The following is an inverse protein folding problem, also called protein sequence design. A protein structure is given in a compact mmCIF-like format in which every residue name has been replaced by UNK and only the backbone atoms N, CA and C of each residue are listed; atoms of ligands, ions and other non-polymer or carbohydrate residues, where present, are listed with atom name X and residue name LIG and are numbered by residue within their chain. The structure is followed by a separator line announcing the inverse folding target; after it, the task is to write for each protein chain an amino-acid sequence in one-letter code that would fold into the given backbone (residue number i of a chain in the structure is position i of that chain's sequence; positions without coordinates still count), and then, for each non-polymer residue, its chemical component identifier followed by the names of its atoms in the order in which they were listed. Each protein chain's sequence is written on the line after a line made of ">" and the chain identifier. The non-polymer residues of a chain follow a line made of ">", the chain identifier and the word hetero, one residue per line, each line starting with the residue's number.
data_IF_028574559145
#
_entry.id   IF_028574559145
#
_cell.length_a   1.000
_cell.length_b   1.000
_cell.length_c   1.000
_cell.angle_alpha   90.00
_cell.angle_beta   90.00
_cell.angle_gamma   90.00
#
_symmetry.space_group_name_H-M   'P 1'
#
loop_
_entity.id
_entity.type
_entity.pdbx_description
1 polymer ?
#
# COMPACT_ATOMS: atom_id res chain seq x y z
N UNK A 1 -7.05 11.43 2.13
CA UNK A 1 -7.99 10.63 1.43
C UNK A 1 -8.56 10.39 2.47
N UNK A 2 -9.91 10.11 3.40
CA UNK A 2 -10.55 9.91 4.43
C UNK A 2 -11.17 8.36 3.65
N UNK A 3 -11.01 7.39 4.41
CA UNK A 3 -11.68 5.99 4.29
C UNK A 3 -12.32 5.63 5.71
N UNK A 4 -12.29 6.28 6.41
CA UNK A 4 -12.96 5.87 7.91
C UNK A 4 -14.19 5.65 7.85
N UNK A 5 -14.63 6.65 7.02
CA UNK A 5 -16.41 6.80 6.92
C UNK A 5 -17.16 6.12 5.81
N UNK A 6 -16.64 4.95 5.08
CA UNK A 6 -16.85 4.69 4.29
C UNK A 6 -16.62 2.52 4.64
N UNK A 7 -18.07 1.73 4.09
CA UNK A 7 -17.70 0.34 4.50
C UNK A 7 -16.65 -0.57 4.24
N UNK A 8 -15.56 0.27 4.01
CA UNK A 8 -14.52 -0.06 2.84
C UNK A 8 -13.19 -0.61 4.01
N UNK A 9 -12.78 -1.12 3.68
CA UNK A 9 -11.56 -1.73 5.01
C UNK A 9 -10.15 -1.87 4.19
N UNK A 10 -9.42 -1.43 5.05
CA UNK A 10 -7.63 -0.97 4.61
C UNK A 10 -7.07 -2.40 4.83
N UNK A 11 -6.05 -2.65 4.20
CA UNK A 11 -5.57 -4.27 4.12
C UNK A 11 -3.71 -3.80 3.66
N UNK A 12 -2.94 -3.86 4.48
CA UNK A 12 -1.76 -3.85 4.38
C UNK A 12 -1.04 -4.96 3.40
N UNK A 13 -0.30 -4.43 2.44
CA UNK A 13 0.79 -5.42 1.61
C UNK A 13 2.25 -5.25 1.73
N UNK A 14 3.17 -6.16 1.85
CA UNK A 14 4.93 -5.58 2.09
C UNK A 14 5.10 -7.02 2.15
N UNK A 15 7.02 -7.15 2.32
CA UNK A 15 7.19 -8.01 2.58
C UNK A 15 7.39 -8.44 3.66
N UNK A 16 6.93 -9.67 3.36
CA UNK A 16 6.94 -10.91 4.77
C UNK A 16 8.09 -10.78 5.51
N UNK A 17 7.33 -10.78 7.15
CA UNK A 17 8.18 -10.12 8.08
C UNK A 17 8.85 -9.01 8.26
N UNK A 18 8.90 -8.41 7.85
CA UNK A 18 9.05 -6.97 7.93
C UNK A 18 8.00 -5.84 7.93
N UNK A 19 8.15 -5.02 9.19
CA UNK A 19 7.35 -4.08 9.41
C UNK A 19 7.52 -3.13 8.26
N UNK A 20 6.29 -2.30 8.07
CA UNK A 20 6.24 -0.82 7.20
C UNK A 20 7.05 -0.17 8.01
N UNK A 21 8.03 0.86 7.17
CA UNK A 21 8.99 1.47 8.10
C UNK A 21 8.02 2.67 7.54
N UNK A 22 7.97 3.64 8.58
CA UNK A 22 7.14 5.02 8.80
C UNK A 22 7.75 6.31 9.68
N UNK A 23 7.99 6.78 9.18
CA UNK A 23 9.03 8.54 8.99
C UNK A 23 8.30 8.84 10.60
N UNK A 24 8.42 8.42 11.62
CA UNK A 24 7.83 8.53 12.75
C UNK A 24 7.73 9.94 13.23
N UNK A 25 9.65 10.01 13.02
CA UNK A 25 9.76 11.88 13.44
C UNK A 25 8.37 12.90 12.63
N UNK A 26 8.04 12.35 11.38
CA UNK A 26 6.92 13.30 11.20
C UNK A 26 5.37 13.28 11.72
N UNK A 27 5.31 12.09 12.31
CA UNK A 27 4.04 11.75 13.02
C UNK A 27 3.34 12.96 13.74
N UNK A 28 2.43 14.02 13.34
CA UNK A 28 1.71 14.15 14.35
C UNK A 28 0.82 13.92 15.66
N UNK A 29 1.99 14.07 16.59
CA UNK A 29 1.70 13.48 18.28
C UNK A 29 0.27 14.56 19.12
N UNK A 30 -0.23 15.47 18.02
CA UNK A 30 -1.50 16.09 18.75
C UNK A 30 -2.43 15.71 18.25
N UNK A 31 -2.24 15.23 16.76
CA UNK A 31 -3.24 15.35 16.27
C UNK A 31 -3.94 13.36 16.33
N UNK A 32 -5.01 13.97 17.69
CA UNK A 32 -5.55 12.15 18.24
C UNK A 32 -6.22 12.07 17.01
N UNK A 33 -6.97 12.21 15.71
CA UNK A 33 -7.28 11.37 14.63
C UNK A 33 -6.60 10.71 14.18
N UNK A 34 -5.43 11.51 14.08
CA UNK A 34 -3.88 10.58 12.89
C UNK A 34 -3.67 9.53 13.83
N UNK A 35 -3.37 9.76 15.31
CA UNK A 35 -3.06 9.01 16.23
C UNK A 35 -4.17 7.62 16.53
N UNK A 36 -5.15 7.99 16.59
CA UNK A 36 -6.05 7.00 16.51
C UNK A 36 -6.30 6.32 15.53
N UNK A 37 -6.11 6.42 13.89
CA UNK A 37 -5.90 5.81 12.82
C UNK A 37 -4.64 5.07 12.78
N UNK A 38 -3.50 5.52 13.39
CA UNK A 38 -2.26 4.81 13.42
C UNK A 38 -2.41 3.59 14.60
N UNK A 39 -2.56 4.12 16.09
CA UNK A 39 -3.39 2.95 16.67
C UNK A 39 -4.13 1.75 15.81
N UNK A 40 -5.10 2.11 15.32
CA UNK A 40 -5.67 0.99 14.51
C UNK A 40 -5.72 0.04 13.36
N UNK A 41 -4.28 0.63 12.79
CA UNK A 41 -3.79 -0.28 12.43
C UNK A 41 -2.24 -0.44 12.10
N UNK A 42 -1.75 -0.58 13.94
CA UNK A 42 -0.44 -0.62 13.75
C UNK A 42 -0.23 -1.80 13.82
N UNK A 43 -1.10 -2.45 14.28
CA UNK A 43 -0.67 -4.25 14.36
C UNK A 43 -0.44 -4.89 12.39
N UNK A 44 -1.37 -4.32 11.85
CA UNK A 44 -1.30 -4.56 10.41
C UNK A 44 -0.13 -4.13 9.29
N UNK A 45 0.44 -2.80 9.93
CA UNK A 45 1.91 -2.45 9.67
C UNK A 45 2.89 -3.17 10.23
N UNK A 46 2.99 -3.17 11.46
CA UNK A 46 3.78 -4.40 11.80
C UNK A 46 4.16 -5.63 11.53
N UNK A 47 3.28 -6.15 10.95
CA UNK A 47 2.80 -7.35 10.51
C UNK A 47 1.97 -7.19 9.59
N UNK A 48 2.43 -6.63 7.76
CA UNK A 48 1.80 -6.93 6.96
C UNK A 48 1.21 -7.95 5.99
N UNK A 49 0.73 -8.33 5.00
CA UNK A 49 0.42 -9.40 4.11
C UNK A 49 1.68 -9.61 3.40
N UNK A 50 1.72 -10.71 2.83
CA UNK A 50 2.27 -10.54 1.34
C UNK A 50 2.03 -10.26 0.21
N UNK A 51 3.29 -8.81 -0.15
CA UNK A 51 2.80 -8.61 -1.52
C UNK A 51 3.17 -9.74 -2.77
N UNK A 52 4.13 -10.60 -2.18
CA UNK A 52 4.74 -11.45 -3.04
C UNK A 52 3.26 -12.71 -2.97
N UNK A 53 2.71 -12.99 -2.25
CA UNK A 53 1.59 -14.35 -2.29
C UNK A 53 0.77 -13.53 -2.65
N UNK A 54 0.16 -12.15 -2.67
CA UNK A 54 -0.57 -11.42 -3.50
C UNK A 54 -0.59 -11.46 -4.93
N UNK A 55 0.58 -11.40 -5.63
CA UNK A 55 0.39 -11.40 -6.76
C UNK A 55 0.50 -12.71 -7.88
N UNK A 56 1.05 -13.84 -6.60
CA UNK A 56 0.58 -15.16 -7.03
C UNK A 56 -0.38 -16.01 -6.85
N UNK A 57 -1.36 -15.34 -6.05
CA UNK A 57 -2.34 -16.48 -5.79
C UNK A 57 -3.37 -15.88 -5.16
N UNK A 58 -3.72 -14.16 -4.94
CA UNK A 58 -4.69 -13.50 -4.08
C UNK A 58 -5.45 -12.59 -5.08
N UNK A 59 -4.80 -12.15 -6.38
CA UNK A 59 -5.39 -11.39 -7.90
C UNK A 59 -6.67 -12.58 -8.19
N UNK A 60 -6.89 -13.21 -8.17
CA UNK A 60 -7.70 -14.46 -8.52
C UNK A 60 -9.20 -14.25 -7.73
N UNK A 61 -9.29 -13.57 -6.88
CA UNK A 61 -10.59 -12.87 -5.80
C UNK A 61 -10.55 -11.31 -6.18
N UNK A 62 -11.34 -11.16 -7.47
CA UNK A 62 -11.23 -9.76 -7.75
C UNK A 62 -12.44 -8.85 -7.23
N UNK A 63 -13.25 -9.67 -7.06
CA UNK A 63 -14.67 -8.85 -6.14
C UNK A 63 -14.40 -8.04 -4.70
N UNK A 64 -12.87 -8.03 -4.20
CA UNK A 64 -13.09 -7.44 -3.03
C UNK A 64 -12.15 -6.18 -2.66
N UNK A 65 -11.76 -5.95 -3.81
CA UNK A 65 -11.04 -5.02 -3.65
C UNK A 65 -11.46 -3.63 -5.01
N UNK A 66 -11.77 -2.57 -4.39
CA UNK A 66 -12.12 -1.37 -5.00
C UNK A 66 -10.87 -0.69 -5.80
N UNK A 67 -9.57 -0.81 -5.17
CA UNK A 67 -8.75 -0.05 -5.30
C UNK A 67 -7.52 -0.59 -4.56
N UNK A 68 -6.20 0.14 -4.99
CA UNK A 68 -4.73 0.42 -4.57
C UNK A 68 -4.63 1.93 -4.06
N UNK A 69 -3.66 1.90 -3.00
CA UNK A 69 -3.47 3.04 -2.34
C UNK A 69 -1.91 2.88 -2.17
N UNK A 70 -0.82 3.87 -2.84
CA UNK A 70 0.66 3.95 -2.72
C UNK A 70 0.72 5.19 -1.78
N UNK A 71 0.91 5.03 -0.16
CA UNK A 71 1.71 6.56 0.47
C UNK A 71 2.56 7.08 -0.44
N UNK A 72 3.39 8.37 0.24
CA UNK A 72 4.56 8.63 -0.30
C UNK A 72 5.65 8.49 0.98
N UNK A 73 6.39 9.42 1.36
CA UNK A 73 7.64 9.66 1.91
C UNK A 73 8.68 8.83 0.87
N UNK A 74 10.14 9.36 1.24
CA UNK A 74 10.96 8.97 0.29
C UNK A 74 11.16 7.64 0.55
N UNK A 75 10.83 6.69 1.46
CA UNK A 75 10.97 5.20 1.63
C UNK A 75 10.47 4.88 0.24
N UNK A 76 9.54 5.57 -0.05
CA UNK A 76 8.63 4.73 -1.11
C UNK A 76 9.36 4.66 -2.78
N UNK A 77 10.67 4.82 -2.44
CA UNK A 77 11.78 5.32 -3.34
C UNK A 77 12.74 3.72 -3.67
N UNK A 78 12.81 3.38 -2.37
CA UNK A 78 13.52 2.20 -2.15
C UNK A 78 12.92 0.80 -2.34
N UNK A 79 13.24 0.57 -3.50
CA UNK A 79 12.70 -1.08 -3.67
C UNK A 79 11.19 -0.86 -4.69
N UNK A 80 10.18 -0.46 -4.23
CA UNK A 80 9.23 -0.10 -4.76
C UNK A 80 9.43 -0.04 -6.53
N UNK A 81 10.31 1.52 -7.05
CA UNK A 81 10.43 1.30 -8.31
C UNK A 81 10.80 -0.07 -9.46
N UNK A 82 10.99 -0.95 -8.30
CA UNK A 82 12.05 -2.11 -9.11
C UNK A 82 11.23 -3.03 -8.88
N UNK A 83 10.33 -3.42 -8.04
CA UNK A 83 9.70 -4.23 -7.54
C UNK A 83 8.74 -4.96 -8.16
N UNK A 84 9.28 -6.48 -9.10
CA UNK A 84 8.21 -7.47 -10.21
C UNK A 84 6.78 -7.51 -9.07
N UNK A 85 6.71 -7.78 -8.04
CA UNK A 85 6.04 -8.18 -7.54
C UNK A 85 4.54 -6.80 -7.73
N UNK A 86 5.05 -5.91 -7.26
CA UNK A 86 4.12 -4.71 -7.55
C UNK A 86 3.89 -4.32 -9.04
N UNK A 87 5.03 -4.43 -9.80
CA UNK A 87 4.70 -4.45 -11.38
C UNK A 87 3.20 -5.33 -11.53
N UNK A 88 2.98 -6.34 -11.24
CA UNK A 88 1.83 -7.19 -11.69
C UNK A 88 0.65 -6.91 -10.88
N UNK A 89 0.62 -5.94 -9.43
CA UNK A 89 -0.09 -5.53 -8.81
C UNK A 89 -0.79 -4.30 -9.62
N UNK A 90 0.33 -3.43 -10.49
CA UNK A 90 -0.27 -2.24 -11.08
C UNK A 90 -0.96 -2.89 -12.48
N UNK A 91 -1.01 -3.71 -13.03
CA UNK A 91 -1.20 -4.62 -14.30
C UNK A 91 -2.30 -5.06 -14.32
N UNK A 92 -2.70 -5.49 -13.25
CA UNK A 92 -3.74 -6.16 -12.98
C UNK A 92 -5.17 -5.20 -12.24
N UNK A 93 -4.37 -4.05 -11.71
CA UNK A 93 -5.02 -2.87 -10.83
C UNK A 93 -5.63 -2.16 -12.25
N UNK A 94 -5.09 -2.57 -13.20
CA UNK A 94 -5.24 -2.12 -14.60
C UNK A 94 -6.50 -2.43 -15.40
N UNK A 95 -5.83 -4.09 -15.54
CA UNK A 95 -6.75 -4.45 -16.46
C UNK A 95 -8.49 -4.63 -15.94
N UNK A 96 -8.30 -4.73 -14.59
CA UNK A 96 -9.95 -5.08 -13.42
C UNK A 96 -10.13 -3.61 -13.58
N UNK A 97 -9.94 -2.48 -14.04
CA UNK A 97 -10.70 -1.07 -13.01
C UNK A 97 -10.67 -0.45 -12.35
N UNK A 98 -9.79 -1.04 -11.33
CA UNK A 98 -9.27 -0.61 -9.75
C UNK A 98 -8.65 0.54 -9.88
N UNK A 99 -9.37 1.41 -8.74
CA UNK A 99 -8.57 2.88 -8.66
C UNK A 99 -6.97 2.41 -8.42
N UNK A 100 -6.22 3.39 -8.68
CA UNK A 100 -4.18 3.26 -8.30
C UNK A 100 -4.55 4.92 -7.74
N UNK A 101 -4.09 4.81 -6.38
CA UNK A 101 -4.25 5.73 -5.84
C UNK A 101 -2.86 6.22 -4.84
N UNK A 102 -1.66 7.63 -5.41
CA UNK A 102 -0.70 7.51 -5.07
C UNK A 102 -0.66 9.44 -4.79
N UNK A 103 0.37 9.47 -4.05
CA UNK A 103 0.60 11.31 -3.39
C UNK A 103 2.13 11.12 -2.95
N UNK A 104 2.88 12.24 -3.40
CA UNK A 104 4.15 12.59 -2.83
C UNK A 104 5.07 11.58 -3.74
N UNK A 105 5.84 11.06 -3.20
CA UNK A 105 7.14 10.06 -3.83
C UNK A 105 6.43 9.07 -3.89
N UNK A 106 5.06 8.66 -3.46
CA UNK A 106 4.49 7.06 -4.29
C UNK A 106 4.52 6.91 -5.55
N UNK A 107 4.08 7.95 -6.56
CA UNK A 107 4.33 7.73 -7.65
C UNK A 107 5.69 7.03 -8.51
N UNK A 108 6.88 7.23 -7.67
CA UNK A 108 7.85 6.24 -7.62
C UNK A 108 7.55 5.09 -7.94
N UNK A 109 6.48 4.60 -7.58
CA UNK A 109 6.01 3.01 -7.21
C UNK A 109 5.84 2.91 -9.07
N UNK A 110 4.94 3.49 -9.44
CA UNK A 110 4.50 3.48 -10.93
C UNK A 110 5.74 3.05 -12.01
N UNK A 111 7.09 3.30 -11.61
CA UNK A 111 8.56 2.78 -12.59
C UNK A 111 8.13 1.57 -12.51
N UNK A 112 7.84 0.95 -11.68
CA UNK A 112 7.63 -0.94 -11.84
C UNK A 112 6.86 -1.44 -12.98
N UNK A 113 5.69 -1.09 -13.45
CA UNK A 113 5.11 -1.01 -14.50
C UNK A 113 5.68 -1.01 -15.94
N UNK A 114 7.39 -0.31 -15.54
CA UNK A 114 7.92 -0.18 -16.36
C UNK A 114 8.77 -1.55 -16.79
N UNK A 115 9.24 -2.19 -15.31
CA UNK A 115 10.22 -3.40 -15.78
C UNK A 115 9.88 -4.49 -17.09
N UNK A 116 10.37 -4.69 -17.47
CA UNK A 116 10.38 -5.75 -19.22
C UNK A 116 11.25 -6.63 -18.96
#
# INVERSE_FOLDING_TARGET
>A
MNFQDSSAQVITYWEVGKAVAIEMWAMPEEDKNVQQIFEEYTDDLNKPLSLADFAKTSMQNEDKYIGIFIPGGHGAMLGLPENENLRELLIWAKEKDHFILSICHGPAAFLSAAIG
#
